data_IF_511966652022
#
_entry.id   IF_511966652022
#
_cell.length_a   1.000
_cell.length_b   1.000
_cell.length_c   1.000
_cell.angle_alpha   90.00
_cell.angle_beta   90.00
_cell.angle_gamma   90.00
#
_symmetry.space_group_name_H-M   'P 1'
#
loop_
_entity.id
_entity.type
_entity.pdbx_description
1 polymer ?
#
# COMPACT_ATOMS: atom_id res chain seq x y z
N UNK A 1 9.05 11.44 -6.18
CA UNK A 1 8.66 10.45 -5.07
C UNK A 1 8.28 10.81 -3.77
N UNK A 2 7.25 10.32 -3.07
CA UNK A 2 6.33 10.84 -1.98
C UNK A 2 6.97 9.79 -0.94
N UNK A 3 7.17 9.97 -0.06
CA UNK A 3 7.26 8.88 1.27
C UNK A 3 6.12 8.54 2.03
N UNK A 4 5.60 7.76 1.83
CA UNK A 4 4.90 7.02 2.78
C UNK A 4 4.79 6.42 3.54
N UNK A 5 4.61 6.07 4.62
CA UNK A 5 4.52 5.43 6.20
C UNK A 5 2.88 4.29 5.99
N UNK A 6 3.37 3.39 6.09
CA UNK A 6 2.28 2.23 6.34
C UNK A 6 2.78 2.02 8.15
N UNK A 7 1.52 1.70 8.58
CA UNK A 7 1.31 1.40 9.73
C UNK A 7 0.76 0.09 10.31
N UNK A 8 1.24 -0.81 10.62
CA UNK A 8 0.18 -2.16 11.00
C UNK A 8 -0.64 -1.51 12.50
N UNK A 9 -1.70 -2.60 12.06
CA UNK A 9 -2.55 -2.89 12.85
C UNK A 9 -2.08 -3.21 15.27
N UNK A 10 -0.67 -3.35 15.04
CA UNK A 10 0.05 -3.87 15.81
C UNK A 10 1.01 -2.17 16.13
N UNK A 11 0.97 -1.61 15.73
CA UNK A 11 2.04 -0.10 15.59
C UNK A 11 3.50 -0.39 14.75
N UNK A 12 3.60 -1.34 14.05
CA UNK A 12 5.10 -1.78 13.19
C UNK A 12 4.42 -0.75 12.04
N UNK A 13 5.72 -0.62 11.66
CA UNK A 13 6.13 1.37 10.53
C UNK A 13 6.91 0.25 9.53
N UNK A 14 6.25 1.33 8.42
CA UNK A 14 6.92 0.74 7.04
C UNK A 14 7.03 1.91 6.00
N UNK A 15 7.83 2.31 6.30
CA UNK A 15 8.48 3.38 5.48
C UNK A 15 9.03 3.54 4.22
N UNK A 16 8.20 3.91 3.08
CA UNK A 16 8.65 3.59 1.21
C UNK A 16 8.68 4.46 0.51
N UNK A 17 9.15 5.24 -0.50
CA UNK A 17 9.37 5.81 -1.45
C UNK A 17 8.56 5.72 -2.62
N UNK A 18 7.56 6.02 -2.71
CA UNK A 18 6.32 5.66 -3.96
C UNK A 18 6.55 6.68 -5.19
N UNK A 19 6.67 6.22 -6.40
CA UNK A 19 6.67 7.09 -7.58
C UNK A 19 5.64 8.01 -7.35
N UNK A 20 5.64 9.49 -7.91
CA UNK A 20 4.01 10.21 -8.34
C UNK A 20 3.53 9.50 -9.21
N UNK A 21 2.11 9.48 -8.97
CA UNK A 21 1.30 9.32 -9.82
C UNK A 21 0.88 7.81 -9.70
N UNK A 22 1.23 6.80 -8.65
CA UNK A 22 0.95 5.80 -8.12
C UNK A 22 0.12 6.14 -7.00
N UNK A 23 -0.96 4.92 -6.62
CA UNK A 23 -1.66 4.71 -5.72
C UNK A 23 -1.36 4.26 -4.31
N UNK A 24 -1.78 4.95 -3.47
CA UNK A 24 -1.67 4.03 -2.37
C UNK A 24 -1.28 3.02 -1.89
N UNK A 25 -2.18 2.02 -2.37
CA UNK A 25 -2.36 0.28 -2.73
C UNK A 25 -0.81 0.08 -3.29
N UNK A 26 -1.24 0.90 -4.56
CA UNK A 26 0.15 0.23 -5.35
C UNK A 26 1.57 0.07 -4.73
N UNK A 27 1.62 0.96 -3.56
CA UNK A 27 2.91 1.20 -3.05
C UNK A 27 3.17 0.30 -2.46
N UNK A 28 2.05 -0.01 -1.46
CA UNK A 28 1.53 -1.10 -0.61
C UNK A 28 1.96 -2.16 -1.09
N UNK A 29 1.42 -2.50 -2.12
CA UNK A 29 1.74 -4.02 -2.67
C UNK A 29 3.03 -3.99 -3.50
N UNK A 30 3.70 -3.20 -4.19
CA UNK A 30 4.79 -3.51 -5.01
C UNK A 30 6.00 -3.78 -3.83
N UNK A 31 5.93 -2.95 -2.67
CA UNK A 31 7.12 -2.82 -1.72
C UNK A 31 6.54 -4.64 -0.37
N UNK A 32 5.87 -4.94 -0.96
CA UNK A 32 5.51 -6.11 -0.14
C UNK A 32 4.90 -5.63 1.56
N UNK A 33 4.71 -4.59 1.73
CA UNK A 33 3.82 -4.17 2.65
C UNK A 33 2.68 -4.93 3.34
N UNK A 34 3.02 -5.83 4.45
CA UNK A 34 1.57 -6.40 5.00
C UNK A 34 0.47 -6.11 5.26
N UNK A 35 -0.92 -6.73 4.91
CA UNK A 35 -2.11 -6.35 5.21
C UNK A 35 -2.95 -5.60 4.25
N UNK A 36 -2.58 -5.74 3.24
CA UNK A 36 -3.45 -5.25 1.83
C UNK A 36 -3.08 -6.16 0.77
N UNK A 37 -4.23 -6.22 0.29
CA UNK A 37 -4.05 -7.57 -0.07
C UNK A 37 -4.18 -7.44 -2.23
N UNK A 38 -4.86 -6.66 -2.01
CA UNK A 38 -5.23 -5.77 -3.38
C UNK A 38 -5.91 -6.84 -4.93
N UNK A 39 -6.80 -7.43 -4.41
CA UNK A 39 -7.26 -8.69 -5.17
C UNK A 39 -7.88 -8.23 -6.27
N UNK A 40 -8.49 -7.24 -6.62
CA UNK A 40 -9.18 -6.68 -7.70
C UNK A 40 -8.13 -5.92 -8.31
N UNK A 41 -6.30 -5.67 -7.89
CA UNK A 41 -5.84 -4.60 -8.66
C UNK A 41 -6.30 -3.06 -8.68
N UNK A 42 -7.04 -2.23 -7.78
CA UNK A 42 -7.45 -1.15 -7.93
C UNK A 42 -8.30 -1.13 -8.75
N UNK A 43 -9.56 -2.04 -9.04
CA UNK A 43 -10.61 -1.64 -10.03
C UNK A 43 -11.74 -1.63 -8.77
N UNK A 44 -11.46 -1.33 -7.41
CA UNK A 44 -12.51 -0.91 -6.95
C UNK A 44 -13.91 -1.91 -6.81
N UNK A 45 -12.96 -2.81 -6.65
CA UNK A 45 -14.16 -4.20 -6.63
C UNK A 45 -13.97 -4.91 -5.34
N UNK A 46 -13.16 -4.83 -4.42
CA UNK A 46 -13.31 -6.06 -3.75
C UNK A 46 -12.77 -5.45 -2.35
N UNK A 47 -13.02 -4.40 -1.94
CA UNK A 47 -12.57 -3.82 -1.02
C UNK A 47 -11.09 -4.35 0.27
N UNK A 48 -10.04 -5.34 -0.50
CA UNK A 48 -9.25 -5.35 0.25
C UNK A 48 -7.88 -4.68 0.34
N UNK A 49 -8.62 -3.27 0.03
CA UNK A 49 -6.87 -2.42 -0.19
C UNK A 49 -7.27 -1.25 0.30
#
# INVERSE_FOLDING_TARGET
MAKITYIEHNGTQHTVDVANGLTVMEGARDNDIPGIEADCGGACACSTC
#
